data_IF_684980679316
#
_entry.id   IF_684980679316
#
_cell.length_a   1.000
_cell.length_b   1.000
_cell.length_c   1.000
_cell.angle_alpha   90.00
_cell.angle_beta   90.00
_cell.angle_gamma   90.00
#
_symmetry.space_group_name_H-M   'P 1'
#
loop_
_entity.id
_entity.type
_entity.pdbx_description
1 polymer ?
#
# COMPACT_ATOMS: atom_id res chain seq x y z
N UNK A 1 -15.44 -22.47 9.48
CA UNK A 1 -14.76 -22.98 8.10
C UNK A 1 -13.07 -22.69 9.13
N UNK A 2 -12.15 -24.01 8.58
CA UNK A 2 -11.48 -24.25 9.43
C UNK A 2 -9.95 -23.91 9.15
N UNK A 3 -9.65 -22.97 8.84
CA UNK A 3 -8.46 -21.78 7.95
C UNK A 3 -7.24 -22.59 8.62
N UNK A 4 -7.14 -23.40 7.94
CA UNK A 4 -5.30 -24.06 7.67
C UNK A 4 -4.42 -23.10 7.59
N UNK A 5 -3.81 -22.64 8.36
CA UNK A 5 -2.36 -21.89 8.40
C UNK A 5 -1.10 -22.45 7.62
N UNK A 6 -0.67 -22.50 6.55
CA UNK A 6 0.50 -22.79 6.14
C UNK A 6 1.55 -22.03 6.76
N UNK A 7 2.23 -22.53 7.54
CA UNK A 7 3.69 -22.27 8.33
C UNK A 7 4.70 -21.82 7.37
N UNK A 8 4.49 -22.79 5.98
CA UNK A 8 5.59 -22.69 4.98
C UNK A 8 5.44 -21.72 3.93
N UNK A 9 4.46 -21.08 4.06
CA UNK A 9 4.46 -19.99 2.90
C UNK A 9 3.72 -18.51 4.02
N UNK A 10 3.85 -18.70 5.27
CA UNK A 10 4.00 -17.44 5.88
C UNK A 10 5.02 -15.70 5.68
N UNK A 11 5.80 -16.37 4.54
CA UNK A 11 6.50 -15.43 3.85
C UNK A 11 6.09 -14.59 2.42
N UNK A 12 5.05 -15.68 1.72
CA UNK A 12 4.45 -15.51 0.73
C UNK A 12 3.88 -14.01 0.43
N UNK A 13 2.91 -13.66 1.84
CA UNK A 13 2.08 -12.73 1.99
C UNK A 13 2.92 -11.25 2.44
N UNK A 14 2.95 -10.03 1.61
CA UNK A 14 4.01 -9.18 2.52
C UNK A 14 3.21 -8.46 4.06
N UNK A 15 4.22 -8.70 4.61
CA UNK A 15 4.04 -8.39 5.74
C UNK A 15 4.69 -7.07 6.57
N UNK A 16 5.05 -6.71 7.64
CA UNK A 16 5.93 -5.70 8.28
C UNK A 16 7.43 -5.78 8.34
N UNK A 17 7.35 -7.30 8.34
CA UNK A 17 8.62 -7.72 8.57
C UNK A 17 9.32 -7.93 7.12
N UNK A 18 9.10 -7.80 5.72
CA UNK A 18 9.44 -7.66 5.06
C UNK A 18 8.87 -6.56 3.95
N UNK A 19 8.53 -5.40 4.45
CA UNK A 19 8.06 -3.97 3.50
C UNK A 19 9.11 -3.38 4.70
N UNK A 20 9.71 -2.20 3.70
CA UNK A 20 10.73 -0.98 3.98
C UNK A 20 9.40 -0.34 4.11
N UNK A 21 9.55 0.36 5.43
CA UNK A 21 8.20 1.71 5.79
C UNK A 21 9.66 2.73 6.27
N UNK A 22 8.68 4.16 5.56
CA UNK A 22 9.00 5.29 6.02
C UNK A 22 8.88 6.17 5.64
N UNK A 23 8.61 7.32 6.59
CA UNK A 23 8.30 8.31 6.78
C UNK A 23 9.09 9.52 6.14
N UNK A 24 9.10 10.34 5.21
CA UNK A 24 9.68 11.48 4.73
C UNK A 24 9.32 12.93 5.50
N UNK A 25 10.51 13.57 5.52
CA UNK A 25 10.13 15.04 6.73
C UNK A 25 8.46 15.75 6.02
N UNK A 26 8.12 15.62 4.81
CA UNK A 26 7.23 16.18 4.83
C UNK A 26 5.75 15.21 4.76
N UNK A 27 5.96 14.14 5.16
CA UNK A 27 4.94 13.53 6.24
C UNK A 27 4.41 12.25 5.33
N UNK A 28 5.22 12.54 4.11
CA UNK A 28 4.23 11.08 3.22
C UNK A 28 4.89 9.56 3.63
N UNK A 29 4.35 8.92 3.71
CA UNK A 29 4.86 7.38 4.20
C UNK A 29 5.30 6.79 3.02
N UNK A 30 6.50 5.86 2.81
CA UNK A 30 6.71 5.24 1.42
C UNK A 30 6.40 3.64 2.12
N UNK A 31 6.15 2.81 1.21
CA UNK A 31 6.21 1.10 0.96
C UNK A 31 6.86 0.89 0.41
N UNK A 32 7.93 0.20 0.84
CA UNK A 32 8.39 -0.80 -0.93
C UNK A 32 8.98 -2.08 -0.61
N UNK A 33 8.87 -3.05 -1.68
CA UNK A 33 9.27 -4.52 -1.54
C UNK A 33 9.67 -4.52 -2.59
N UNK A 34 10.80 -5.38 -2.58
CA UNK A 34 11.66 -6.13 -3.75
C UNK A 34 10.83 -7.16 -4.71
N UNK A 35 10.92 -7.55 -5.54
CA UNK A 35 10.24 -8.70 -6.15
C UNK A 35 11.18 -8.87 -7.31
N UNK A 36 12.07 -10.16 -7.09
CA UNK A 36 13.04 -10.30 -7.91
C UNK A 36 12.41 -11.27 -9.23
N UNK A 37 10.99 -11.62 -8.73
CA UNK A 37 10.73 -13.06 -9.52
C UNK A 37 10.10 -12.00 -10.74
N UNK A 38 9.96 -10.88 -10.45
CA UNK A 38 9.66 -10.23 -11.72
C UNK A 38 10.53 -9.13 -11.94
N UNK A 39 10.74 -9.04 -13.65
CA UNK A 39 11.26 -7.52 -14.10
C UNK A 39 10.67 -6.43 -14.40
N UNK A 40 9.40 -6.09 -13.81
CA UNK A 40 8.53 -5.24 -13.69
C UNK A 40 8.53 -4.37 -12.26
N UNK A 41 8.37 -2.90 -12.40
CA UNK A 41 8.13 -2.16 -11.52
C UNK A 41 6.68 -1.57 -11.44
N UNK A 42 6.07 -1.59 -10.35
CA UNK A 42 4.91 -1.22 -9.38
C UNK A 42 5.23 0.04 -9.01
N UNK A 43 4.50 1.29 -9.49
CA UNK A 43 4.23 2.09 -8.23
C UNK A 43 3.27 2.73 -8.50
N UNK A 44 2.12 3.13 -6.94
CA UNK A 44 1.13 3.36 -6.63
C UNK A 44 1.17 4.47 -5.33
N UNK A 45 0.14 5.29 -5.98
CA UNK A 45 -0.13 6.60 -4.98
C UNK A 45 -1.11 6.35 -4.50
N UNK A 46 -1.22 6.64 -3.25
CA UNK A 46 -2.62 6.58 -2.60
C UNK A 46 -2.53 7.99 -1.68
N UNK A 47 -4.18 8.73 -1.64
CA UNK A 47 -3.66 10.19 -1.24
C UNK A 47 -5.65 9.94 -0.65
N UNK A 48 -5.54 10.66 0.75
CA UNK A 48 -7.00 10.51 1.45
C UNK A 48 -7.83 11.61 0.80
N UNK A 49 -8.52 11.51 -0.43
CA UNK A 49 -8.87 12.41 -1.42
C UNK A 49 -10.23 11.26 -2.52
N UNK A 50 -10.90 12.16 -3.15
CA UNK A 50 -12.14 11.61 -3.46
C UNK A 50 -13.30 12.50 -2.93
N UNK A 51 -14.46 12.13 -3.88
CA UNK A 51 -16.20 12.80 -3.83
C UNK A 51 -16.70 13.36 -2.61
N UNK A 52 -15.97 12.38 -1.06
CA UNK A 52 -16.40 12.53 -0.20
C UNK A 52 -15.74 13.88 0.68
N UNK A 53 -14.47 14.61 0.18
CA UNK A 53 -13.67 15.49 0.28
C UNK A 53 -14.46 16.98 -0.71
N UNK A 54 -15.01 16.55 -1.59
CA UNK A 54 -15.47 17.37 -2.43
C UNK A 54 -16.32 18.40 -1.24
N UNK A 55 -16.18 19.80 -1.21
CA UNK A 55 -17.09 21.19 -0.84
C UNK A 55 -18.64 21.37 -2.02
N UNK A 56 -19.20 21.30 -1.42
CA UNK A 56 -20.56 21.36 -2.20
C UNK A 56 -20.89 22.43 -3.20
N UNK A 57 -19.73 23.29 -3.34
CA UNK A 57 -19.64 24.22 -4.60
C UNK A 57 -18.71 23.52 -5.37
N UNK A 58 -18.07 22.29 -5.08
CA UNK A 58 -17.25 22.19 -5.84
C UNK A 58 -17.46 20.67 -6.38
N UNK A 59 -18.08 19.85 -6.77
CA UNK A 59 -18.54 18.44 -6.70
C UNK A 59 -17.98 17.86 -7.79
N UNK A 60 -17.34 16.72 -7.59
CA UNK A 60 -16.52 16.15 -8.55
C UNK A 60 -14.99 16.56 -8.93
N UNK A 61 -14.32 17.60 -7.61
CA UNK A 61 -13.11 17.94 -7.35
C UNK A 61 -11.66 16.69 -7.92
N UNK A 62 -12.83 15.55 -6.29
CA UNK A 62 -11.77 14.91 -5.83
C UNK A 62 -11.52 13.52 -6.74
#
# INVERSE_FOLDING_TARGET
>A
MDQRIYNEHRNALPGPDNITRVRLENGITVLSRSNFNSPSLSIKGYFSSGSIFDPDEKLGLG
#
